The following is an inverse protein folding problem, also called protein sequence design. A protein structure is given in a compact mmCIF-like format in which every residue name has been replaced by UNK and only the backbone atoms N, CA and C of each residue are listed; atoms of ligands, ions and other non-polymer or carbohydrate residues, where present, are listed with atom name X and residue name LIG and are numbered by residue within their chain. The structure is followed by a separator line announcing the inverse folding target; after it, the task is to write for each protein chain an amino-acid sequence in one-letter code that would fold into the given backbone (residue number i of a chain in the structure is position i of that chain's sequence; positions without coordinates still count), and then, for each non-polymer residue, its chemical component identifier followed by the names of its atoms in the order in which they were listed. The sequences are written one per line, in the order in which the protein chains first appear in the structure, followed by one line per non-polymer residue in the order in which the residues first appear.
data_IF_887258619882
#
_entry.id   IF_887258619882
#
_cell.length_a   1.000
_cell.length_b   1.000
_cell.length_c   1.000
_cell.angle_alpha   90.00
_cell.angle_beta   90.00
_cell.angle_gamma   90.00
#
_symmetry.space_group_name_H-M   'P 1'
#
loop_
_entity.id
_entity.type
_entity.pdbx_description
1 polymer ?
#
# COMPACT_ATOMS: atom_id res chain seq x y z
N UNK A 1 15.62 6.82 0.48
CA UNK A 1 16.66 6.23 1.40
C UNK A 1 17.42 5.30 1.18
N UNK A 2 18.73 4.92 0.16
CA UNK A 2 19.10 3.99 -0.37
C UNK A 2 19.35 2.99 0.92
N UNK A 3 19.17 1.86 0.96
CA UNK A 3 19.48 0.68 1.55
C UNK A 3 20.63 -0.14 1.49
N UNK A 4 21.25 -0.32 2.61
CA UNK A 4 23.06 -1.15 2.79
C UNK A 4 22.55 -2.47 1.19
N UNK A 5 23.37 -2.54 0.67
CA UNK A 5 23.60 -3.61 -0.43
C UNK A 5 22.99 -4.57 -0.18
N UNK A 6 23.94 -4.92 1.33
CA UNK A 6 23.38 -6.76 2.04
C UNK A 6 22.22 -6.85 1.83
N UNK A 7 21.61 -5.33 2.05
CA UNK A 7 19.72 -5.45 2.87
C UNK A 7 19.35 -5.97 1.29
N UNK A 8 19.43 -5.40 0.55
CA UNK A 8 18.50 -4.95 -0.85
C UNK A 8 18.56 -6.05 -1.83
N UNK A 9 19.32 -6.64 -2.31
CA UNK A 9 19.58 -7.89 -2.47
C UNK A 9 18.82 -9.26 -1.69
N UNK A 10 18.36 -8.56 -0.61
CA UNK A 10 17.22 -9.71 0.38
C UNK A 10 16.10 -8.98 0.18
N UNK A 11 16.04 -7.76 -0.17
CA UNK A 11 14.70 -7.58 -0.41
C UNK A 11 14.16 -7.59 -1.62
N UNK A 12 14.92 -7.94 -2.65
CA UNK A 12 14.82 -7.97 -4.07
C UNK A 12 13.97 -9.52 -4.34
N UNK A 13 14.48 -10.42 -3.25
CA UNK A 13 14.65 -11.73 -3.33
C UNK A 13 12.99 -11.71 -2.40
N UNK A 14 12.78 -10.94 -1.08
CA UNK A 14 11.51 -11.14 -0.35
C UNK A 14 10.42 -10.72 -1.68
N UNK A 15 10.54 -9.90 -2.23
CA UNK A 15 9.69 -9.22 -2.77
C UNK A 15 9.15 -10.07 -4.47
N UNK A 16 10.36 -10.60 -4.58
CA UNK A 16 9.97 -11.73 -5.86
C UNK A 16 9.10 -12.93 -5.39
N UNK A 17 9.26 -13.49 -3.98
CA UNK A 17 8.57 -14.31 -3.13
C UNK A 17 7.25 -14.24 -3.28
N UNK A 18 6.95 -12.75 -3.10
CA UNK A 18 6.00 -12.32 -2.53
C UNK A 18 4.69 -12.13 -3.83
N UNK A 19 5.53 -11.76 -4.71
CA UNK A 19 5.07 -11.08 -6.12
C UNK A 19 4.66 -12.73 -6.64
N UNK A 20 5.35 -13.85 -6.37
CA UNK A 20 5.14 -15.02 -7.26
C UNK A 20 3.67 -16.01 -6.62
N UNK A 21 3.80 -15.35 -5.15
CA UNK A 21 2.32 -15.87 -4.28
C UNK A 21 1.31 -14.89 -4.61
N UNK A 22 1.48 -14.05 -5.43
CA UNK A 22 0.33 -12.99 -5.24
C UNK A 22 -0.52 -13.23 -6.62
N UNK A 23 0.61 -13.75 -7.54
CA UNK A 23 0.53 -14.18 -9.28
C UNK A 23 -0.18 -15.44 -8.97
N UNK A 24 0.29 -16.20 -8.70
CA UNK A 24 -0.57 -17.91 -8.28
C UNK A 24 -1.42 -17.92 -7.71
N UNK A 25 -1.55 -17.02 -6.25
CA UNK A 25 -3.09 -16.80 -6.19
C UNK A 25 -3.97 -16.52 -7.16
N UNK A 26 -3.47 -15.15 -7.72
CA UNK A 26 -4.68 -14.29 -8.81
C UNK A 26 -4.92 -15.44 -9.83
N UNK A 27 -4.11 -16.59 -9.98
CA UNK A 27 -4.44 -17.51 -11.73
C UNK A 27 -5.04 -18.77 -10.75
N UNK A 28 -4.87 -19.23 -9.40
CA UNK A 28 -5.76 -19.90 -8.96
C UNK A 28 -6.83 -20.22 -8.41
N UNK A 29 -7.41 -18.59 -8.36
CA UNK A 29 -8.55 -17.82 -6.99
C UNK A 29 -8.51 -18.39 -6.01
N UNK A 30 -7.66 -18.94 -5.12
CA UNK A 30 -7.38 -19.89 -4.75
C UNK A 30 -5.77 -19.44 -3.55
N UNK A 31 -6.32 -19.38 -1.93
CA UNK A 31 -4.96 -18.93 -1.11
C UNK A 31 -5.21 -17.20 -1.29
N UNK A 32 -5.84 -17.02 -1.60
CA UNK A 32 -5.41 -14.87 -1.67
C UNK A 32 -5.05 -14.02 -0.63
N UNK A 33 -4.17 -13.76 -1.13
CA UNK A 33 -3.79 -12.82 0.63
C UNK A 33 -3.20 -11.27 0.26
N UNK A 34 -3.63 -10.44 1.24
CA UNK A 34 -3.52 -8.52 0.61
C UNK A 34 -1.91 -8.78 0.45
N UNK A 35 -1.86 -7.46 -0.28
CA UNK A 35 -0.08 -7.37 -0.52
C UNK A 35 -0.05 -6.50 1.02
N UNK A 36 -0.67 -6.14 1.87
CA UNK A 36 -0.03 -5.38 3.54
C UNK A 36 0.24 -6.77 3.84
N UNK A 37 -0.49 -8.12 3.92
CA UNK A 37 -0.57 -9.29 5.08
C UNK A 37 1.13 -9.79 4.48
N UNK A 38 1.30 -9.76 2.93
CA UNK A 38 2.25 -10.26 2.75
C UNK A 38 3.87 -9.30 3.02
N UNK A 39 3.64 -8.09 2.53
CA UNK A 39 4.79 -7.29 3.03
C UNK A 39 4.96 -6.46 4.17
N UNK A 40 4.23 -6.63 4.96
CA UNK A 40 4.24 -6.15 6.65
C UNK A 40 4.70 -7.16 7.68
N UNK A 41 4.53 -8.75 6.87
CA UNK A 41 4.85 -10.08 8.28
C UNK A 41 6.20 -9.55 9.04
N UNK A 42 6.60 -10.26 10.15
CA UNK A 42 6.85 -10.30 10.89
C UNK A 42 8.54 -10.66 10.13
N UNK A 43 8.56 -11.12 8.96
CA UNK A 43 9.44 -12.16 8.45
C UNK A 43 10.33 -11.11 7.49
N UNK A 44 9.11 -9.63 6.73
CA UNK A 44 9.90 -9.24 6.28
C UNK A 44 10.55 -8.26 6.35
N UNK A 45 12.31 -7.75 6.01
CA UNK A 45 13.21 -7.13 5.80
C UNK A 45 12.47 -6.01 5.22
N UNK A 46 13.32 -4.82 6.03
CA UNK A 46 12.83 -3.41 5.37
C UNK A 46 11.35 -2.89 5.70
N UNK A 47 10.26 -3.36 5.72
CA UNK A 47 8.80 -3.30 5.54
C UNK A 47 8.45 -2.64 4.42
N UNK A 48 8.46 -0.99 5.22
CA UNK A 48 8.24 -0.04 3.56
C UNK A 48 9.30 0.27 2.41
N UNK A 49 10.02 -0.58 2.57
CA UNK A 49 10.62 -1.02 0.90
C UNK A 49 10.17 -1.67 0.07
N UNK A 50 10.24 -2.73 1.29
CA UNK A 50 9.58 -4.20 0.30
C UNK A 50 7.97 -3.44 0.17
N UNK A 51 7.60 -3.57 0.56
CA UNK A 51 5.87 -3.10 0.46
C UNK A 51 5.96 -2.07 -0.83
N UNK A 52 6.71 -1.01 -0.34
CA UNK A 52 6.89 -0.05 -1.63
C UNK A 52 7.08 -0.96 -3.54
N UNK A 53 8.16 -1.18 -3.04
CA UNK A 53 8.84 -2.15 -4.19
C UNK A 53 7.82 -3.47 -4.95
N UNK A 54 6.94 -3.89 -4.13
CA UNK A 54 6.34 -4.89 -4.73
C UNK A 54 5.02 -4.39 -5.11
N UNK A 55 4.44 -3.01 -4.58
CA UNK A 55 3.27 -2.30 -5.22
C UNK A 55 3.76 -1.71 -6.24
N UNK A 56 4.90 -1.10 -6.48
CA UNK A 56 5.74 -0.49 -7.85
C UNK A 56 5.88 -1.28 -9.06
N UNK A 57 6.47 -2.38 -8.70
CA UNK A 57 6.71 -3.83 -9.45
C UNK A 57 5.29 -4.75 -10.37
N UNK A 58 4.44 -4.66 -9.18
CA UNK A 58 3.12 -4.69 -9.94
C UNK A 58 2.08 -4.22 -10.57
N UNK A 59 2.73 -2.58 -10.56
CA UNK A 59 1.70 -1.43 -11.29
C UNK A 59 2.18 -1.49 -12.87
N UNK A 60 3.70 -1.55 -12.70
CA UNK A 60 3.89 -1.64 -14.17
C UNK A 60 4.41 -3.00 -14.36
N UNK A 61 4.15 -4.31 -13.89
CA UNK A 61 4.25 -5.26 -14.47
C UNK A 61 3.84 -5.80 -15.88
N UNK A 62 2.74 -4.76 -16.20
CA UNK A 62 2.32 -5.32 -17.98
C UNK A 62 3.69 -4.46 -18.89
N UNK A 63 3.77 -3.58 -18.72
CA UNK A 63 5.01 -3.10 -19.21
C UNK A 63 6.48 -3.51 -18.89
N UNK A 64 6.63 -4.19 -18.04
CA UNK A 64 7.71 -5.04 -17.85
C UNK A 64 8.04 -6.42 -18.57
N UNK A 65 6.41 -6.62 -18.35
CA UNK A 65 6.46 -8.35 -19.29
C UNK A 65 6.79 -7.96 -20.78
N UNK A 66 6.27 -7.15 -21.10
CA UNK A 66 6.37 -6.61 -22.95
C UNK A 66 8.26 -6.34 -23.06
N UNK A 67 8.78 -5.79 -22.57
CA UNK A 67 9.74 -5.29 -22.17
C UNK A 67 11.00 -6.50 -22.44
N UNK A 68 10.82 -7.53 -21.22
CA UNK A 68 11.66 -8.77 -20.68
C UNK A 68 11.24 -9.67 -22.32
N UNK A 69 10.14 -9.88 -22.86
CA UNK A 69 9.33 -10.73 -23.77
C UNK A 69 10.67 -9.85 -25.23
N UNK A 70 10.61 -8.75 -25.84
CA UNK A 70 10.68 -7.75 -26.66
C UNK A 70 12.39 -8.09 -26.17
N UNK A 71 13.11 -8.14 -25.43
CA UNK A 71 14.49 -8.07 -25.10
C UNK A 71 14.94 -9.70 -24.84
N UNK A 72 13.75 -10.64 -25.03
CA UNK A 72 14.68 -12.60 -25.22
C UNK A 72 15.56 -12.47 -23.93
N UNK A 73 15.18 -11.64 -22.40
CA UNK A 73 15.80 -11.64 -21.45
C UNK A 73 16.06 -12.79 -20.91
N UNK A 74 15.08 -13.75 -21.11
CA UNK A 74 14.94 -14.94 -20.77
C UNK A 74 15.22 -16.16 -21.44
N UNK A 75 15.82 -16.15 -22.34
CA UNK A 75 16.37 -17.30 -23.58
C UNK A 75 17.65 -17.77 -22.98
N UNK A 76 18.49 -17.22 -22.59
CA UNK A 76 20.09 -17.34 -21.41
C UNK A 76 20.35 -17.51 -20.39
N UNK A 77 19.30 -17.57 -19.27
CA UNK A 77 19.87 -17.26 -17.98
C UNK A 77 18.48 -18.20 -16.99
N UNK A 78 18.65 -18.63 -16.33
CA UNK A 78 18.03 -19.33 -14.74
C UNK A 78 17.63 -18.69 -14.04
N UNK A 79 16.99 -17.24 -14.31
CA UNK A 79 16.92 -16.22 -13.33
C UNK A 79 15.47 -16.42 -13.12
N UNK A 80 15.13 -16.25 -12.10
CA UNK A 80 13.33 -16.74 -11.45
C UNK A 80 12.75 -15.54 -12.15
N UNK A 81 11.25 -15.87 -12.95
CA UNK A 81 10.83 -14.65 -13.70
C UNK A 81 10.15 -14.07 -12.57
N UNK A 82 10.00 -13.84 -11.41
CA UNK A 82 9.30 -13.22 -10.47
C UNK A 82 10.86 -11.89 -10.10
N UNK A 83 12.09 -12.52 -10.02
CA UNK A 83 13.06 -12.03 -9.93
C UNK A 83 13.22 -11.08 -10.71
N UNK A 84 13.25 -11.77 -11.93
CA UNK A 84 13.39 -10.87 -13.03
C UNK A 84 12.32 -9.18 -13.43
N UNK A 85 11.23 -9.93 -12.92
CA UNK A 85 10.11 -8.51 -12.87
C UNK A 85 10.93 -7.45 -11.84
N UNK A 86 11.37 -7.72 -10.50
CA UNK A 86 12.15 -6.64 -9.67
C UNK A 86 12.93 -6.03 -10.04
N UNK A 87 13.57 -6.67 -10.96
CA UNK A 87 15.44 -6.52 -10.91
C UNK A 87 14.87 -5.59 -12.61
N UNK A 88 14.02 -6.21 -13.51
CA UNK A 88 13.95 -4.74 -14.41
C UNK A 88 12.99 -3.81 -14.11
N UNK A 89 11.91 -3.75 -13.27
CA UNK A 89 11.20 -2.61 -12.64
C UNK A 89 12.78 -1.65 -12.06
N UNK A 90 13.17 -1.83 -10.79
CA UNK A 90 14.79 -1.73 -10.52
C UNK A 90 15.96 -0.78 -11.64
N UNK A 91 16.15 -1.67 -12.28
CA UNK A 91 16.44 -0.84 -13.75
C UNK A 91 16.44 0.56 -14.39
N UNK A 92 15.05 0.05 -14.76
CA UNK A 92 14.04 0.99 -15.69
C UNK A 92 13.40 2.20 -14.84
N UNK A 93 12.90 2.19 -13.53
CA UNK A 93 12.17 2.78 -12.94
C UNK A 93 12.29 3.12 -11.55
N UNK A 94 13.19 2.38 -11.04
CA UNK A 94 13.68 2.32 -9.74
C UNK A 94 15.01 3.08 -9.01
N UNK A 95 15.67 3.12 -8.47
CA UNK A 95 16.89 3.93 -8.11
C UNK A 95 18.39 3.01 -8.51
N UNK A 96 17.96 1.93 -9.46
CA UNK A 96 18.47 1.44 -10.46
C UNK A 96 18.99 0.27 -9.24
N UNK A 97 20.05 -0.87 -9.64
CA UNK A 97 20.47 -2.11 -8.44
C UNK A 97 21.41 -2.28 -8.41
N UNK A 98 22.37 -2.42 -6.98
CA UNK A 98 24.07 -2.52 -6.91
C UNK A 98 24.00 -3.89 -7.11
N UNK A 99 25.12 -4.06 -7.77
CA UNK A 99 25.40 -5.43 -7.99
C UNK A 99 26.10 -6.22 -6.92
N UNK A 100 25.47 -7.28 -6.51
CA UNK A 100 25.72 -8.00 -5.30
C UNK A 100 25.32 -9.87 -6.12
N UNK A 101 24.46 -9.97 -6.63
CA UNK A 101 24.09 -11.75 -6.94
C UNK A 101 25.06 -11.45 -8.58
N UNK A 102 24.44 -13.13 -9.05
CA UNK A 102 25.06 -12.95 -10.46
C UNK A 102 23.71 -12.57 -11.40
N UNK A 103 22.54 -12.61 -10.88
CA UNK A 103 21.30 -12.29 -11.38
C UNK A 103 21.00 -11.03 -11.77
N UNK A 104 21.96 -10.00 -10.39
CA UNK A 104 21.70 -8.31 -10.57
C UNK A 104 22.30 -8.33 -11.48
N UNK A 105 23.85 -8.63 -11.35
CA UNK A 105 24.91 -8.47 -12.45
C UNK A 105 24.72 -8.92 -13.97
N UNK A 106 23.76 -9.45 -14.23
CA UNK A 106 23.13 -10.48 -15.60
C UNK A 106 22.39 -9.22 -16.16
N UNK A 107 21.33 -8.91 -15.21
CA UNK A 107 20.28 -7.81 -15.57
C UNK A 107 20.55 -6.47 -15.84
N UNK A 108 21.57 -6.24 -14.67
CA UNK A 108 22.39 -5.07 -15.15
C UNK A 108 23.22 -4.70 -16.22
N UNK A 109 23.80 -5.62 -16.78
CA UNK A 109 24.32 -5.96 -18.18
C UNK A 109 23.70 -5.88 -19.44
N UNK A 110 22.51 -6.44 -18.78
CA UNK A 110 21.35 -5.89 -20.22
C UNK A 110 20.98 -4.78 -20.51
N UNK A 111 21.26 -3.60 -19.05
CA UNK A 111 20.21 -2.79 -19.13
C UNK A 111 20.07 -1.31 -20.30
N UNK A 112 21.35 -1.47 -21.14
CA UNK A 112 21.00 -0.96 -22.63
C UNK A 112 20.11 -1.05 -23.50
N UNK A 113 19.98 -2.45 -23.25
CA UNK A 113 18.69 -3.13 -24.27
C UNK A 113 17.38 -3.49 -23.96
N UNK A 114 17.35 -3.17 -22.40
CA UNK A 114 15.81 -2.80 -21.72
C UNK A 114 15.35 -1.70 -21.80
N UNK A 115 16.74 -0.98 -21.63
CA UNK A 115 16.29 0.90 -22.00
C UNK A 115 15.69 1.34 -23.36
N UNK A 116 16.46 0.07 -24.58
CA UNK A 116 16.33 0.49 -25.67
C UNK A 116 14.90 0.09 -26.12
N UNK A 117 14.45 -1.28 -25.78
CA UNK A 117 13.35 -2.00 -25.76
C UNK A 117 11.91 -0.56 -24.85
N UNK A 118 12.44 -0.13 -24.41
CA UNK A 118 11.19 0.63 -23.36
C UNK A 118 11.10 1.24 -24.36
N UNK A 119 12.17 2.13 -25.09
CA UNK A 119 12.07 3.06 -25.63
C UNK A 119 11.72 2.92 -27.03
N UNK A 120 11.23 2.33 -27.62
CA UNK A 120 11.19 1.49 -29.17
C UNK A 120 9.19 1.81 -27.80
N UNK A 121 9.00 0.93 -27.43
CA UNK A 121 7.82 0.33 -26.90
C UNK A 121 6.92 2.27 -26.40
N UNK A 122 7.48 3.30 -26.23
CA UNK A 122 6.89 4.44 -25.64
C UNK A 122 6.74 5.08 -27.17
N UNK A 123 7.70 4.64 -28.12
CA UNK A 123 7.81 5.44 -29.41
C UNK A 123 6.61 4.69 -30.13
N UNK A 124 6.27 3.85 -30.29
CA UNK A 124 5.12 2.81 -30.81
C UNK A 124 3.58 3.22 -30.32
N UNK A 125 3.78 3.43 -28.51
CA UNK A 125 2.48 3.79 -27.98
C UNK A 125 2.55 5.73 -28.35
N UNK A 126 3.04 6.04 -29.07
CA UNK A 126 3.07 7.23 -29.28
C UNK A 126 3.18 8.61 -27.86
N UNK A 127 4.07 7.75 -26.36
CA UNK A 127 3.66 8.21 -25.21
C UNK A 127 5.52 8.59 -24.64
N UNK A 128 5.39 9.88 -23.55
CA UNK A 128 6.67 9.94 -23.63
C UNK A 128 7.13 9.55 -22.01
N UNK A 129 6.33 9.03 -21.06
CA UNK A 129 6.60 8.67 -20.10
C UNK A 129 6.09 7.01 -19.60
N UNK A 130 7.07 6.22 -19.61
CA UNK A 130 5.95 4.67 -18.89
C UNK A 130 4.93 4.75 -17.95
N UNK A 131 4.54 6.03 -17.00
CA UNK A 131 3.23 6.30 -16.39
C UNK A 131 2.34 6.03 -17.52
N UNK A 132 2.48 6.52 -18.74
CA UNK A 132 1.56 6.90 -19.53
C UNK A 132 1.20 5.59 -20.47
N UNK A 133 1.95 4.49 -20.20
CA UNK A 133 2.04 3.32 -20.84
C UNK A 133 0.77 2.64 -19.92
N UNK A 134 0.19 2.98 -18.50
CA UNK A 134 -0.87 2.40 -17.79
C UNK A 134 -1.43 2.89 -17.92
N UNK A 135 -3.13 1.89 -17.91
CA UNK A 135 -4.11 1.98 -18.13
C UNK A 135 -4.88 3.34 -17.71
N UNK A 136 -5.88 3.65 -17.99
CA UNK A 136 -6.48 4.77 -17.65
C UNK A 136 -6.95 4.41 -16.09
N UNK A 137 -7.43 3.83 -15.52
CA UNK A 137 -8.17 3.38 -14.56
C UNK A 137 -6.71 3.60 -13.93
N UNK A 138 -5.72 3.03 -13.42
CA UNK A 138 -4.59 2.73 -13.00
C UNK A 138 -4.09 4.30 -12.81
N UNK A 139 -3.82 5.10 -14.10
CA UNK A 139 -3.27 6.62 -13.93
C UNK A 139 -4.38 7.26 -12.78
N UNK A 140 -5.73 7.30 -13.52
CA UNK A 140 -6.77 7.87 -12.49
C UNK A 140 -6.50 7.88 -10.95
N UNK A 141 -6.72 6.26 -10.96
CA UNK A 141 -6.20 5.88 -9.26
C UNK A 141 -5.59 6.65 -8.61
N UNK A 142 -4.31 6.61 -9.47
CA UNK A 142 -2.99 7.43 -8.39
C UNK A 142 -2.65 8.39 -8.64
N UNK A 143 -3.25 8.91 -9.60
CA UNK A 143 -4.16 10.76 -9.54
C UNK A 143 -4.75 11.33 -8.14
N UNK A 144 -6.10 10.41 -8.41
CA UNK A 144 -6.90 10.69 -6.89
C UNK A 144 -6.16 10.32 -5.60
N UNK A 145 -5.34 9.21 -5.67
CA UNK A 145 -4.75 8.84 -4.42
C UNK A 145 -3.18 10.15 -4.14
N UNK A 146 -2.81 10.46 -5.17
CA UNK A 146 -2.17 11.63 -4.72
C UNK A 146 -2.51 12.81 -4.74
N UNK A 147 -3.97 13.47 -4.50
CA UNK A 147 -4.68 14.20 -4.70
C UNK A 147 -5.56 14.36 -3.23
N UNK A 148 -5.52 13.04 -2.80
CA UNK A 148 -6.44 12.65 -1.16
C UNK A 148 -5.73 13.70 -0.25
N UNK A 149 -6.90 14.49 0.26
CA UNK A 149 -6.03 14.73 1.65
C UNK A 149 -6.22 13.75 2.66
N UNK A 150 -5.52 14.39 3.85
CA UNK A 150 -4.95 13.40 4.79
C UNK A 150 -6.22 13.89 6.00
N UNK A 151 -7.11 13.09 6.19
CA UNK A 151 -8.07 13.02 7.20
C UNK A 151 -7.57 12.33 8.55
N UNK A 152 -7.77 13.25 9.55
CA UNK A 152 -7.05 13.20 10.82
C UNK A 152 -8.50 13.29 11.59
N UNK A 153 -9.03 12.69 12.11
CA UNK A 153 -9.86 12.31 13.43
C UNK A 153 -9.23 12.33 14.82
N UNK A 154 -9.75 13.63 15.37
CA UNK A 154 -9.41 13.97 17.06
C UNK A 154 -10.46 13.05 17.76
N UNK A 155 -9.84 12.82 18.78
CA UNK A 155 -10.23 11.90 19.83
C UNK A 155 -10.63 12.93 20.76
N UNK A 156 -11.83 13.06 20.84
CA UNK A 156 -12.25 13.89 22.16
C UNK A 156 -12.46 13.65 23.52
N UNK A 157 -12.06 12.54 23.78
CA UNK A 157 -11.64 11.81 24.90
C UNK A 157 -10.80 11.91 25.64
N UNK A 158 -9.60 12.44 24.88
CA UNK A 158 -8.03 12.47 25.46
C UNK A 158 -7.94 13.71 24.66
N UNK A 159 -8.42 14.42 23.79
CA UNK A 159 -7.97 15.73 23.26
C UNK A 159 -8.92 16.98 22.72
N UNK A 160 -9.04 18.03 22.68
CA UNK A 160 -9.66 19.01 22.49
C UNK A 160 -9.38 19.25 20.51
N UNK A 161 -10.44 19.72 19.60
CA UNK A 161 -9.91 19.93 18.64
C UNK A 161 -9.31 20.98 18.07
N UNK A 162 -9.49 22.35 18.95
CA UNK A 162 -8.69 23.55 19.38
C UNK A 162 -6.72 22.71 19.36
N UNK A 163 -7.10 21.97 20.42
CA UNK A 163 -4.98 21.58 20.49
C UNK A 163 -5.10 20.72 19.74
N UNK A 164 -5.63 19.97 18.77
CA UNK A 164 -5.48 19.18 17.14
C UNK A 164 -4.94 20.24 16.30
N UNK A 165 -5.39 21.29 16.22
CA UNK A 165 -5.62 22.18 15.33
C UNK A 165 -4.00 22.95 15.38
N UNK A 166 -4.13 23.94 16.65
CA UNK A 166 -2.26 24.38 17.18
C UNK A 166 -1.39 23.27 17.30
N UNK A 167 -1.65 21.95 17.87
CA UNK A 167 -0.31 20.80 17.15
C UNK A 167 -0.22 20.59 15.99
N UNK A 168 -1.14 20.97 14.86
CA UNK A 168 -0.56 20.56 13.44
C UNK A 168 -0.61 22.09 12.49
N UNK A 169 -0.82 23.15 13.34
CA UNK A 169 -0.76 24.68 12.64
C UNK A 169 0.69 24.51 11.39
N UNK A 170 1.60 24.04 11.33
CA UNK A 170 2.39 24.29 10.16
C UNK A 170 2.00 23.59 9.18
N UNK A 171 0.61 22.26 9.07
CA UNK A 171 0.50 21.55 7.83
C UNK A 171 -0.86 23.08 7.37
N UNK A 172 -1.11 23.94 7.85
CA UNK A 172 -2.44 24.56 7.76
C UNK A 172 -4.01 24.01 7.75
N UNK A 173 -4.31 22.71 8.87
CA UNK A 173 -5.43 22.13 8.55
C UNK A 173 -6.81 22.89 9.09
N UNK A 174 -7.62 22.14 8.42
CA UNK A 174 -9.09 23.15 8.21
C UNK A 174 -9.97 21.82 8.99
N UNK A 175 -10.88 22.41 10.13
CA UNK A 175 -11.92 21.35 10.13
C UNK A 175 -12.28 20.80 8.94
N UNK A 176 -13.36 19.57 9.05
CA UNK A 176 -13.57 19.01 7.51
C UNK A 176 -15.55 19.89 7.56
N UNK A 177 -16.20 19.98 6.70
CA UNK A 177 -17.41 20.30 6.65
C UNK A 177 -18.50 20.05 7.42
N UNK A 178 -18.46 19.01 7.64
CA UNK A 178 -19.55 18.04 7.80
C UNK A 178 -19.45 17.40 9.26
N UNK A 179 -17.97 17.16 9.79
CA UNK A 179 -17.44 16.57 11.03
C UNK A 179 -16.72 17.80 11.75
N UNK A 180 -17.38 18.03 13.13
CA UNK A 180 -16.75 19.03 13.67
C UNK A 180 -15.08 18.59 14.23
N UNK A 181 -15.46 16.84 14.34
CA UNK A 181 -13.96 15.74 15.00
C UNK A 181 -13.14 15.60 13.57
N UNK A 182 -13.27 15.70 12.42
CA UNK A 182 -12.58 15.61 11.78
C UNK A 182 -11.77 16.80 11.40
N UNK A 183 -10.03 16.74 11.16
CA UNK A 183 -9.64 17.68 10.48
C UNK A 183 -8.92 16.89 9.22
N UNK A 184 -8.78 17.80 8.04
CA UNK A 184 -8.23 17.74 6.54
C UNK A 184 -7.08 18.44 6.95
N UNK A 185 -5.82 17.77 6.03
CA UNK A 185 -4.73 18.32 6.05
C UNK A 185 -4.08 18.08 4.31
N UNK A 186 -3.42 18.92 3.93
CA UNK A 186 -2.87 18.17 2.80
C UNK A 186 -2.05 16.87 2.53
N UNK A 187 -2.57 16.56 0.91
CA UNK A 187 -2.34 15.49 0.33
C UNK A 187 -0.91 15.15 0.70
N UNK A 188 -0.05 14.10 0.97
CA UNK A 188 1.04 13.43 1.27
C UNK A 188 1.54 14.33 2.69
N UNK A 189 0.82 14.62 3.62
CA UNK A 189 1.12 15.06 4.86
C UNK A 189 1.21 13.45 5.95
N UNK A 190 2.29 13.25 6.08
CA UNK A 190 3.29 11.94 6.79
C UNK A 190 2.88 12.55 8.28
N UNK A 191 2.08 11.60 9.23
CA UNK A 191 1.74 11.94 10.78
C UNK A 191 1.94 10.31 11.81
N UNK A 192 2.38 9.44 10.97
CA UNK A 192 2.46 8.03 11.36
C UNK A 192 3.27 8.04 12.50
N UNK A 193 4.37 8.95 13.02
CA UNK A 193 4.87 9.31 13.97
C UNK A 193 4.64 10.45 15.09
N UNK A 194 3.63 11.17 14.42
CA UNK A 194 3.41 12.30 14.91
C UNK A 194 3.36 12.18 16.92
N UNK A 195 3.51 12.66 17.79
CA UNK A 195 3.17 12.38 19.11
C UNK A 195 1.43 11.95 19.31
N UNK A 196 0.82 13.12 18.66
CA UNK A 196 -0.98 12.98 18.67
C UNK A 196 -1.46 11.67 18.13
N UNK A 197 -0.83 10.94 17.19
CA UNK A 197 -0.86 9.60 16.85
C UNK A 197 -0.84 8.46 17.14
N UNK A 198 0.52 9.15 17.91
CA UNK A 198 1.06 7.48 18.90
C UNK A 198 0.82 7.86 20.07
N UNK A 199 0.22 8.61 20.81
CA UNK A 199 -0.71 8.96 22.10
C UNK A 199 -2.41 8.49 21.90
N UNK A 200 -2.55 8.07 20.68
CA UNK A 200 -4.04 7.83 20.21
C UNK A 200 -5.24 9.05 20.82
N UNK A 201 -4.53 10.57 20.65
CA UNK A 201 -5.07 11.30 20.54
C UNK A 201 -5.85 11.78 19.43
N UNK A 202 -5.64 11.38 18.13
CA UNK A 202 -6.03 11.94 17.08
C UNK A 202 -5.60 10.03 15.97
N UNK A 203 -6.57 10.29 15.39
CA UNK A 203 -6.68 8.78 14.53
C UNK A 203 -6.69 9.13 13.37
N UNK A 204 -5.75 8.42 12.26
CA UNK A 204 -5.76 8.63 10.79
C UNK A 204 -6.91 7.66 10.01
N UNK A 205 -7.80 8.57 9.55
CA UNK A 205 -8.73 8.06 9.44
C UNK A 205 -9.81 8.58 8.45
N UNK A 206 -10.14 7.92 7.17
CA UNK A 206 -11.18 8.20 5.78
C UNK A 206 -12.20 9.04 6.45
N UNK A 207 -12.68 9.95 5.70
CA UNK A 207 -14.08 10.88 5.90
C UNK A 207 -15.01 9.74 5.59
N UNK A 208 -15.59 8.93 5.14
CA UNK A 208 -16.35 7.79 4.67
C UNK A 208 -16.32 6.61 5.75
N UNK A 209 -14.94 6.37 6.57
CA UNK A 209 -15.60 5.59 7.68
C UNK A 209 -15.88 6.70 8.88
N UNK A 210 -15.48 7.37 9.20
CA UNK A 210 -15.59 8.53 10.31
C UNK A 210 -17.73 8.92 10.36
N UNK A 211 -17.87 9.09 8.60
CA UNK A 211 -19.42 9.01 8.53
C UNK A 211 -20.13 8.32 8.99
N UNK A 212 -19.87 7.06 8.53
CA UNK A 212 -20.81 5.97 9.38
C UNK A 212 -20.46 6.00 10.71
N UNK A 213 -19.92 6.42 11.59
CA UNK A 213 -20.17 6.42 13.11
C UNK A 213 -21.19 7.46 13.54
N UNK A 214 -20.38 8.66 12.99
CA UNK A 214 -21.55 9.21 13.07
C UNK A 214 -22.89 9.40 12.43
N UNK A 215 -23.31 8.80 11.59
CA UNK A 215 -24.70 8.07 10.96
C UNK A 215 -25.16 7.54 11.86
N UNK A 216 -24.50 5.95 12.81
CA UNK A 216 -25.25 5.94 13.72
C UNK A 216 -25.79 6.27 14.96
N UNK A 217 -25.04 7.44 15.00
CA UNK A 217 -24.81 8.33 16.57
C UNK A 217 -25.83 7.51 17.68
N UNK A 218 -25.02 6.42 18.45
CA UNK A 218 -25.12 5.87 19.58
C UNK A 218 -24.90 6.23 20.75
N UNK A 219 -26.04 6.39 21.71
CA UNK A 219 -26.22 6.73 22.73
C UNK A 219 -25.64 6.07 24.17
N UNK A 220 -25.20 6.92 25.21
CA UNK A 220 -25.03 6.35 26.25
C UNK A 220 -25.70 4.85 26.68
N UNK A 221 -25.54 3.83 26.97
CA UNK A 221 -26.23 2.94 27.56
C UNK A 221 -27.23 2.28 26.22
N UNK A 222 -26.81 2.38 24.73
CA UNK A 222 -26.99 1.39 23.98
C UNK A 222 -26.34 -0.10 23.54
N UNK A 223 -26.34 -1.00 23.42
CA UNK A 223 -26.02 -2.06 22.97
C UNK A 223 -25.16 -2.04 21.34
N UNK A 224 -24.34 -2.20 21.23
CA UNK A 224 -23.68 -1.42 19.86
C UNK A 224 -23.29 -2.66 19.60
N UNK A 225 -23.39 -3.12 18.29
CA UNK A 225 -22.76 -4.64 17.37
C UNK A 225 -21.87 -4.32 16.01
N UNK A 226 -20.93 -3.85 16.14
CA UNK A 226 -19.82 -3.94 15.00
C UNK A 226 -19.06 -5.10 14.23
N UNK A 227 -20.28 -5.91 13.37
CA UNK A 227 -20.43 -6.78 12.84
C UNK A 227 -19.05 -6.98 12.05
N UNK A 228 -18.39 -5.64 11.85
CA UNK A 228 -16.84 -6.10 10.76
C UNK A 228 -15.59 -5.16 11.67
N UNK A 229 -15.58 -5.41 12.58
CA UNK A 229 -14.94 -4.45 13.37
C UNK A 229 -13.24 -4.01 12.89
N UNK A 230 -12.63 -5.04 12.50
CA UNK A 230 -11.26 -5.28 12.28
C UNK A 230 -11.32 -4.45 11.06
N UNK A 231 -9.70 -3.86 10.90
CA UNK A 231 -8.67 -3.34 11.49
C UNK A 231 -9.42 -2.14 12.93
N UNK A 232 -10.51 -2.07 13.76
CA UNK A 232 -11.18 -1.46 14.68
C UNK A 232 -10.79 -0.08 14.56
N UNK A 233 -10.84 0.54 13.03
CA UNK A 233 -10.50 2.32 13.08
C UNK A 233 -11.65 2.59 13.56
N UNK A 234 -13.21 2.50 13.33
CA UNK A 234 -14.26 2.69 14.08
C UNK A 234 -14.82 2.36 15.25
N UNK A 235 -14.28 1.56 16.18
CA UNK A 235 -14.75 1.10 17.27
C UNK A 235 -14.25 2.57 18.20
N UNK A 236 -13.50 3.28 18.60
CA UNK A 236 -13.21 4.67 19.02
C UNK A 236 -14.42 5.32 19.20
N UNK A 237 -14.99 5.47 17.92
CA UNK A 237 -15.76 6.39 17.42
C UNK A 237 -17.39 6.03 18.43
N UNK A 238 -17.80 4.09 18.18
CA UNK A 238 -18.56 3.66 18.81
C UNK A 238 -19.08 3.62 19.98
N UNK A 239 -17.73 3.80 20.63
CA UNK A 239 -17.44 3.60 22.33
C UNK A 239 -16.75 4.45 22.85
N UNK A 240 -17.11 5.65 23.64
CA UNK A 240 -16.41 6.68 24.14
C UNK A 240 -16.08 5.71 25.69
N UNK A 241 -17.09 5.05 26.55
CA UNK A 241 -17.24 4.62 27.44
C UNK A 241 -16.41 3.32 27.55
N UNK A 242 -15.24 2.88 28.35
CA UNK A 242 -14.68 2.04 28.66
C UNK A 242 -16.23 0.49 28.88
N UNK A 243 -16.38 0.05 28.54
CA UNK A 243 -16.58 -1.54 28.22
C UNK A 243 -17.44 -1.95 27.25
N UNK A 244 -16.69 -2.97 26.26
CA UNK A 244 -17.80 -4.07 25.85
C UNK A 244 -17.72 -4.73 24.68
N UNK A 245 -17.63 -6.60 24.99
CA UNK A 245 -17.06 -6.94 23.54
C UNK A 245 -17.02 -6.15 21.78
N UNK A 246 -15.72 -6.30 21.33
CA UNK A 246 -16.11 -7.04 20.23
C UNK A 246 -16.15 -8.56 19.45
N UNK A 247 -17.14 -8.59 19.31
CA UNK A 247 -17.30 -10.05 18.41
C UNK A 247 -16.66 -10.17 16.89
N UNK A 248 -15.12 -10.62 16.85
CA UNK A 248 -15.39 -10.72 15.29
C UNK A 248 -15.77 -12.00 15.58
N UNK A 249 -16.80 -11.92 14.25
CA UNK A 249 -17.06 -13.65 14.01
C UNK A 249 -16.14 -13.69 12.90
N UNK A 250 -15.29 -14.78 13.13
CA UNK A 250 -14.68 -15.26 12.44
C UNK A 250 -15.97 -16.36 11.75
N UNK A 251 -16.70 -16.05 10.18
CA UNK A 251 -17.22 -17.15 9.86
C UNK A 251 -16.36 -18.03 9.41
N UNK A 252 -16.26 -19.20 10.53
CA UNK A 252 -15.23 -20.51 10.19
C UNK A 252 -16.43 -21.07 9.53
N UNK A 253 -15.98 -21.43 8.17
CA UNK A 253 -16.73 -22.11 7.17
C UNK A 253 -16.66 -23.69 7.78
N UNK A 254 -18.01 -24.44 8.39
CA UNK A 254 -18.46 -25.54 8.93
C UNK A 254 -18.90 -26.06 8.24
N UNK A 255 -18.37 -27.27 6.91
CA UNK A 255 -19.19 -27.79 6.23
C UNK A 255 -20.47 -28.13 6.65
N UNK A 256 -21.88 -27.56 6.27
CA UNK A 256 -22.74 -28.42 6.20
C UNK A 256 -22.77 -30.02 5.94
N UNK A 257 -22.75 -30.19 6.69
CA UNK A 257 -23.61 -31.82 6.20
C UNK A 257 -24.54 -32.50 5.92
N UNK A 258 -24.82 -32.41 4.44
CA UNK A 258 -25.89 -33.02 4.05
C UNK A 258 -26.70 -34.06 4.50
N UNK A 259 -28.19 -33.99 4.14
CA UNK A 259 -29.04 -35.06 5.30
C UNK A 259 -29.05 -36.24 5.40
#
# INVERSE_FOLDING_TARGET
MSLPERIEGKVHRQVAKIISRLLTANSSKHSGASIKSLTLAPRIIAKKATHALTCETLKYLPVIREVIAATRLMEHNEVPIELAYVLVYEVLFGQGCRSVADEERYILAQKAKLKGALSKHLTAAGVKSAADLLSMDVRETAELQRKQPRFVRVNTLKCTVQHALKSFKKFSPVVDEHLDDLLVLPPGTDLHKHPLVLSGEVVLQGKGSCMSAHAVAPEPGWSVVDACAAPALKAPIFYPSRLTLALSLEVSSTSLGTP
#
